data_IF_761917788582
#
_entry.id   IF_761917788582
#
_cell.length_a   1.000
_cell.length_b   1.000
_cell.length_c   1.000
_cell.angle_alpha   90.00
_cell.angle_beta   90.00
_cell.angle_gamma   90.00
#
_symmetry.space_group_name_H-M   'P 1'
#
loop_
_entity.id
_entity.type
_entity.pdbx_description
1 polymer ?
#
# COMPACT_ATOMS: atom_id res chain seq x y z
N UNK A 1 -27.58 -3.73 -17.98
CA UNK A 1 -27.37 -5.35 -17.34
C UNK A 1 -25.91 -5.67 -17.06
N UNK A 2 -24.92 -4.92 -17.57
CA UNK A 2 -23.71 -5.23 -17.09
C UNK A 2 -23.48 -4.54 -15.66
N UNK A 3 -23.76 -3.71 -15.00
CA UNK A 3 -23.68 -3.42 -13.52
C UNK A 3 -25.01 -2.88 -13.33
N UNK A 4 -25.58 -4.02 -13.27
CA UNK A 4 -26.66 -3.88 -11.95
C UNK A 4 -26.32 -4.18 -10.73
N UNK A 5 -25.27 -3.89 -10.83
CA UNK A 5 -24.52 -4.01 -8.50
C UNK A 5 -23.25 -3.38 -8.89
N UNK A 6 -22.90 -3.11 -7.79
CA UNK A 6 -22.00 -2.06 -7.63
C UNK A 6 -21.05 -2.85 -6.45
N UNK A 7 -19.84 -2.81 -6.59
CA UNK A 7 -18.86 -2.82 -6.09
C UNK A 7 -17.90 -1.21 -5.71
N UNK A 8 -16.81 -1.50 -4.71
CA UNK A 8 -16.41 0.12 -4.96
C UNK A 8 -14.27 -0.23 -5.84
N UNK A 9 -14.14 0.24 -6.01
CA UNK A 9 -12.80 0.85 -7.36
C UNK A 9 -11.79 1.75 -6.56
N UNK A 10 -10.82 1.64 -6.83
CA UNK A 10 -9.67 2.52 -6.05
C UNK A 10 -9.56 3.80 -7.29
N UNK A 11 -9.60 4.73 -6.49
CA UNK A 11 -8.75 5.87 -7.24
C UNK A 11 -7.82 6.85 -6.56
N UNK A 12 -6.77 7.45 -6.73
CA UNK A 12 -6.10 8.49 -5.82
C UNK A 12 -5.69 9.59 -6.63
N UNK A 13 -5.61 10.57 -5.94
CA UNK A 13 -5.14 11.82 -6.78
C UNK A 13 -4.03 12.62 -5.84
N UNK A 14 -2.84 13.47 -6.39
CA UNK A 14 -1.54 14.01 -5.36
C UNK A 14 -2.07 15.50 -5.16
N UNK A 15 -2.60 15.37 -6.53
CA UNK A 15 -3.36 17.17 -6.33
C UNK A 15 -4.76 17.78 -5.77
N UNK A 16 -5.55 17.03 -5.92
CA UNK A 16 -7.03 16.79 -5.48
C UNK A 16 -7.31 17.02 -6.69
N UNK A 17 -6.59 17.54 -8.17
CA UNK A 17 -7.75 17.76 -9.46
C UNK A 17 -7.72 16.31 -10.28
N UNK A 18 -6.42 16.01 -10.52
CA UNK A 18 -5.87 15.07 -11.46
C UNK A 18 -6.19 13.52 -10.70
N UNK A 19 -7.50 12.58 -10.77
CA UNK A 19 -7.23 11.07 -10.17
C UNK A 19 -7.14 10.25 -11.26
N UNK A 20 -6.45 8.99 -10.97
CA UNK A 20 -5.77 8.04 -11.37
C UNK A 20 -6.27 6.79 -11.06
N UNK A 21 -7.26 6.34 -11.92
CA UNK A 21 -7.41 4.84 -11.81
C UNK A 21 -6.53 3.62 -11.22
N UNK A 22 -6.85 3.16 -10.14
CA UNK A 22 -5.87 2.09 -10.00
C UNK A 22 -6.48 0.91 -10.61
N UNK A 23 -5.32 -0.16 -11.64
CA UNK A 23 -5.85 -1.67 -11.70
C UNK A 23 -5.16 -2.73 -10.78
N UNK A 24 -5.23 -4.08 -11.17
CA UNK A 24 -4.97 -4.99 -10.55
C UNK A 24 -3.04 -4.59 -10.06
N UNK A 25 -2.29 -4.23 -11.43
CA UNK A 25 -1.44 -3.87 -11.30
C UNK A 25 -0.67 -2.25 -11.24
N UNK A 26 -1.43 -1.96 -10.70
CA UNK A 26 -0.97 -0.38 -10.47
C UNK A 26 -1.86 1.06 -10.79
N UNK A 27 -1.66 2.19 -10.26
CA UNK A 27 -1.78 3.18 -11.04
C UNK A 27 -1.74 3.42 -12.35
N UNK A 28 -2.97 3.43 -13.30
CA UNK A 28 -2.87 3.73 -14.73
C UNK A 28 -2.90 5.32 -14.82
N UNK A 29 -2.21 6.07 -16.05
CA UNK A 29 -2.09 7.21 -16.54
C UNK A 29 -3.18 7.43 -17.06
N UNK A 30 -3.58 9.19 -17.57
CA UNK A 30 -4.49 9.05 -18.35
C UNK A 30 -4.73 8.80 -19.80
N UNK A 31 -3.23 8.65 -20.43
CA UNK A 31 -3.03 8.08 -21.87
C UNK A 31 -3.19 6.73 -21.33
N UNK A 32 -2.79 6.02 -20.30
CA UNK A 32 -3.48 4.25 -20.68
C UNK A 32 -4.60 4.03 -20.39
N UNK A 33 -5.53 5.11 -19.64
CA UNK A 33 -6.44 5.02 -19.35
C UNK A 33 -7.62 4.83 -21.13
N UNK A 34 -6.84 5.76 -21.72
CA UNK A 34 -7.85 6.07 -23.32
C UNK A 34 -6.91 4.80 -24.26
N UNK A 35 -6.43 3.60 -24.16
CA UNK A 35 -6.06 2.64 -24.57
C UNK A 35 -7.07 1.70 -25.09
N UNK A 36 -7.48 0.93 -25.72
CA UNK A 36 -8.45 -0.29 -26.41
C UNK A 36 -7.84 -1.64 -25.08
N UNK A 37 -8.72 -1.55 -24.36
CA UNK A 37 -8.66 -3.42 -23.50
C UNK A 37 -9.81 -3.67 -23.49
N UNK A 38 -9.97 -4.71 -22.73
CA UNK A 38 -11.18 -5.52 -22.07
C UNK A 38 -10.98 -4.51 -20.56
N UNK A 39 -12.35 -3.83 -20.69
CA UNK A 39 -12.11 -2.95 -19.63
C UNK A 39 -13.52 -3.37 -18.58
N UNK A 40 -13.88 -4.63 -19.18
CA UNK A 40 -14.59 -5.50 -18.20
C UNK A 40 -14.09 -6.09 -17.37
N UNK A 41 -13.26 -7.03 -17.86
CA UNK A 41 -12.07 -7.92 -17.41
C UNK A 41 -11.07 -7.38 -16.59
N UNK A 42 -10.65 -5.75 -16.69
CA UNK A 42 -9.75 -4.64 -16.40
C UNK A 42 -10.21 -4.62 -14.58
N UNK A 43 -11.50 -3.95 -15.17
CA UNK A 43 -12.32 -3.64 -13.91
C UNK A 43 -12.98 -4.69 -12.75
N UNK A 44 -13.32 -5.62 -13.38
CA UNK A 44 -13.62 -6.53 -11.86
C UNK A 44 -12.04 -7.73 -11.45
N UNK A 45 -10.94 -7.13 -12.25
CA UNK A 45 -9.71 -7.91 -11.21
C UNK A 45 -9.25 -7.13 -10.75
N UNK A 46 -9.88 -5.82 -10.61
CA UNK A 46 -9.38 -4.60 -10.07
C UNK A 46 -9.78 -3.91 -8.75
N UNK A 47 -10.99 -4.38 -8.99
CA UNK A 47 -12.04 -4.50 -7.42
C UNK A 47 -11.33 -4.08 -5.89
N UNK A 48 -11.42 -3.09 -4.91
CA UNK A 48 -11.31 -3.01 -4.27
C UNK A 48 -12.16 -3.34 -2.69
N UNK A 49 -12.97 -3.57 -2.96
CA UNK A 49 -14.29 -4.02 -2.10
C UNK A 49 -15.30 -4.83 -3.06
N UNK A 50 -14.76 -5.71 -2.79
CA UNK A 50 -16.19 -7.10 -3.80
C UNK A 50 -17.54 -6.74 -3.28
N UNK A 51 -18.54 -7.09 -3.89
CA UNK A 51 -19.28 -7.72 -3.37
C UNK A 51 -19.66 -9.13 -3.03
N UNK A 52 -20.44 -10.04 -1.97
CA UNK A 52 -20.55 -11.02 -1.71
C UNK A 52 -20.64 -12.01 -3.05
N UNK A 53 -21.12 -13.31 -2.62
CA UNK A 53 -21.76 -14.57 -3.57
C UNK A 53 -23.30 -14.42 -3.90
N UNK A 54 -23.49 -14.13 -5.16
CA UNK A 54 -24.96 -14.06 -5.48
C UNK A 54 -25.81 -14.59 -5.13
N UNK A 55 -27.12 -14.11 -4.20
CA UNK A 55 -28.24 -14.16 -3.59
C UNK A 55 -27.23 -15.59 -2.31
N UNK A 56 -26.18 -15.49 -2.36
CA UNK A 56 -26.14 -16.45 -0.83
C UNK A 56 -25.62 -14.97 0.42
N UNK A 57 -24.56 -14.53 -0.10
CA UNK A 57 -24.12 -13.44 1.18
C UNK A 57 -25.02 -11.86 1.15
N UNK A 58 -25.33 -11.61 2.38
CA UNK A 58 -26.49 -10.44 2.45
C UNK A 58 -25.94 -9.31 1.69
N UNK A 59 -24.34 -8.64 1.26
CA UNK A 59 -23.95 -8.06 0.60
C UNK A 59 -24.00 -8.00 -1.05
N UNK A 60 -24.21 -9.33 -1.03
CA UNK A 60 -24.24 -9.57 -2.29
C UNK A 60 -24.43 -8.84 -3.50
N UNK A 61 -25.39 -8.01 -3.81
CA UNK A 61 -25.87 -6.99 -4.84
C UNK A 61 -25.43 -5.13 -4.81
N UNK A 62 -25.32 -5.05 -4.18
CA UNK A 62 -24.30 -3.52 -3.87
C UNK A 62 -23.64 -3.33 -2.46
N UNK A 63 -22.78 -2.55 -2.84
CA UNK A 63 -21.93 -2.32 -1.70
C UNK A 63 -21.40 -0.89 -1.63
N UNK A 64 -21.60 -0.15 -0.62
CA UNK A 64 -21.53 1.58 -0.32
C UNK A 64 -20.71 1.65 0.85
N UNK A 65 -19.53 2.06 0.36
CA UNK A 65 -18.62 2.54 1.99
C UNK A 65 -19.22 3.96 2.31
N UNK A 66 -19.59 4.00 3.65
CA UNK A 66 -20.02 5.27 4.43
C UNK A 66 -19.10 5.62 5.10
N UNK A 67 -19.17 7.10 4.93
CA UNK A 67 -17.87 7.94 5.61
C UNK A 67 -16.46 7.74 5.48
N UNK A 68 -15.23 8.61 5.33
CA UNK A 68 -14.29 8.43 5.04
C UNK A 68 -13.51 7.18 6.06
N UNK A 69 -13.06 6.23 5.64
CA UNK A 69 -12.06 5.51 6.14
C UNK A 69 -11.32 5.71 7.45
N UNK A 70 -11.85 4.62 8.58
CA UNK A 70 -11.18 5.37 9.97
C UNK A 70 -10.00 4.24 10.29
N UNK A 71 -8.34 5.28 10.86
CA UNK A 71 -7.57 4.88 11.24
C UNK A 71 -7.59 4.40 12.50
N UNK A 72 -7.55 2.82 13.05
CA UNK A 72 -7.83 2.66 14.45
C UNK A 72 -6.08 1.63 14.62
N UNK A 73 -5.29 1.86 15.09
CA UNK A 73 -3.78 1.56 15.39
C UNK A 73 -3.75 1.11 13.85
N UNK A 74 -3.52 -0.19 14.11
CA UNK A 74 -2.77 -0.60 12.58
C UNK A 74 -3.39 -1.11 11.07
N UNK A 75 -4.66 -0.30 11.25
CA UNK A 75 -5.72 -0.92 10.71
C UNK A 75 -6.17 0.26 10.17
N UNK A 76 -7.03 -0.10 8.68
CA UNK A 76 -7.95 1.20 8.26
C UNK A 76 -8.89 0.45 8.13
N UNK A 77 -10.44 0.81 8.58
CA UNK A 77 -11.42 0.34 8.89
C UNK A 77 -12.43 1.23 7.81
N UNK A 78 -13.37 0.26 7.14
CA UNK A 78 -14.29 0.89 5.82
C UNK A 78 -15.46 0.31 6.51
N UNK A 79 -16.54 1.07 7.02
CA UNK A 79 -18.02 0.45 7.53
C UNK A 79 -18.48 0.71 6.19
N UNK A 80 -19.38 0.33 5.66
CA UNK A 80 -20.39 -0.16 4.39
C UNK A 80 -21.63 -0.66 4.66
N UNK A 81 -22.15 -0.09 4.06
CA UNK A 81 -23.43 -0.16 3.88
C UNK A 81 -23.90 -1.81 2.99
N UNK A 82 -23.93 -3.38 2.95
CA UNK A 82 -24.45 -4.15 1.67
C UNK A 82 -25.85 -4.48 2.06
N UNK A 83 -26.12 -4.21 0.07
CA UNK A 83 -27.78 -4.57 -0.06
C UNK A 83 -27.65 -5.69 -0.98
N UNK A 84 -28.44 -6.60 -0.48
CA UNK A 84 -29.02 -8.00 -0.73
C UNK A 84 -29.88 -8.19 -2.07
N UNK A 85 -30.06 -7.14 -3.54
CA UNK A 85 -30.29 -6.86 -4.33
C UNK A 85 -29.55 -6.24 -5.22
N UNK A 86 -30.16 -6.36 -6.71
CA UNK A 86 -29.70 -5.79 -8.00
C UNK A 86 -30.21 -4.29 -7.47
N UNK A 87 -29.64 -3.08 -8.48
CA UNK A 87 -30.04 -2.34 -9.16
C UNK A 87 -31.34 -2.17 -9.57
N UNK A 88 -32.48 -1.50 -9.63
CA UNK A 88 -34.02 -1.25 -9.54
C UNK A 88 -34.00 -2.69 -9.20
N UNK A 89 -34.27 -3.04 -7.57
CA UNK A 89 -34.51 -4.20 -7.61
C UNK A 89 -36.31 -4.99 -7.51
N UNK A 90 -37.14 -3.86 -7.73
CA UNK A 90 -38.52 -4.52 -8.51
C UNK A 90 -38.70 -5.14 -9.21
N UNK A 91 -37.81 -4.53 -10.72
CA UNK A 91 -37.60 -4.65 -11.95
C UNK A 91 -37.28 -6.49 -11.77
N UNK A 92 -36.13 -6.87 -11.18
CA UNK A 92 -35.44 -8.33 -10.62
C UNK A 92 -36.17 -9.20 -10.19
N UNK A 93 -37.84 -8.61 -9.08
CA UNK A 93 -37.72 -9.22 -8.23
C UNK A 93 -37.19 -9.68 -6.96
N UNK A 94 -36.06 -8.63 -7.30
CA UNK A 94 -35.09 -9.07 -5.74
C UNK A 94 -35.90 -8.15 -4.60
N UNK A 95 -35.93 -9.18 -3.42
CA UNK A 95 -36.16 -8.61 -1.77
C UNK A 95 -35.12 -7.88 -1.10
N UNK A 96 -34.62 -6.60 -1.49
CA UNK A 96 -33.42 -5.87 -0.45
C UNK A 96 -33.87 -6.01 1.21
N UNK A 97 -32.46 -6.89 1.61
CA UNK A 97 -31.81 -6.75 2.95
C UNK A 97 -30.86 -5.52 2.88
N UNK A 98 -30.60 -5.15 4.20
CA UNK A 98 -29.88 -3.97 4.40
C UNK A 98 -29.16 -3.87 5.38
N UNK A 99 -27.55 -4.48 5.67
CA UNK A 99 -26.73 -4.40 6.84
C UNK A 99 -25.80 -3.77 6.83
N UNK A 100 -24.96 -3.29 7.75
CA UNK A 100 -23.71 -2.81 7.99
C UNK A 100 -22.43 -3.76 8.13
N UNK A 101 -21.77 -3.70 7.10
CA UNK A 101 -20.34 -4.51 7.19
C UNK A 101 -19.64 -3.56 7.42
N UNK A 102 -18.26 -4.41 8.05
CA UNK A 102 -17.02 -3.59 8.04
C UNK A 102 -15.55 -4.65 7.58
N UNK A 103 -15.00 -3.91 6.47
CA UNK A 103 -13.90 -4.51 6.01
C UNK A 103 -12.34 -3.62 6.54
N UNK A 104 -11.75 -4.59 6.38
CA UNK A 104 -10.41 -3.75 7.35
C UNK A 104 -9.20 -4.13 6.39
N UNK A 105 -8.52 -3.22 6.14
CA UNK A 105 -6.62 -2.88 5.50
C UNK A 105 -5.57 -2.74 6.56
N UNK A 106 -4.62 -3.28 6.66
CA UNK A 106 -3.79 -2.58 7.04
C UNK A 106 -3.70 -1.06 6.47
N UNK A 107 -3.04 -0.32 8.05
CA UNK A 107 -2.32 1.04 7.27
C UNK A 107 -1.18 0.99 6.33
N UNK A 108 -1.60 2.10 5.83
CA UNK A 108 -0.86 2.21 4.39
C UNK A 108 -0.99 0.76 3.17
N UNK A 109 -1.77 0.13 3.07
CA UNK A 109 -1.64 -1.22 2.28
C UNK A 109 -2.66 -1.01 1.15
N UNK A 110 -2.75 0.25 0.60
CA UNK A 110 -3.66 0.23 -0.31
C UNK A 110 -3.01 -0.21 -1.48
N UNK A 111 -1.80 0.06 -2.22
CA UNK A 111 -1.11 -0.62 -2.97
C UNK A 111 0.76 -0.43 -2.36
N UNK A 112 1.18 -2.25 -3.25
CA UNK A 112 2.54 -2.47 -3.13
C UNK A 112 3.31 -2.70 -4.11
N UNK A 113 4.17 -2.10 -3.63
CA UNK A 113 5.97 -2.86 -4.45
C UNK A 113 5.95 -4.58 -4.62
N UNK A 114 5.64 -5.07 -5.38
CA UNK A 114 6.17 -7.00 -5.21
C UNK A 114 6.47 -7.45 -6.60
N UNK A 115 7.01 -8.73 -6.06
CA UNK A 115 7.61 -9.52 -6.97
C UNK A 115 7.42 -10.71 -6.34
N UNK A 116 7.24 -11.71 -7.53
CA UNK A 116 7.47 -13.11 -7.17
C UNK A 116 8.61 -13.71 -6.80
N UNK A 117 9.49 -12.80 -7.65
CA UNK A 117 10.98 -13.77 -7.90
C UNK A 117 11.85 -12.84 -7.09
N UNK A 118 13.02 -12.06 -7.54
CA UNK A 118 13.60 -11.41 -7.29
C UNK A 118 13.63 -9.98 -7.72
N UNK A 119 13.47 -9.13 -7.34
CA UNK A 119 13.63 -7.45 -7.88
C UNK A 119 13.93 -6.04 -6.72
N UNK A 120 14.40 -4.88 -7.34
CA UNK A 120 14.87 -3.71 -6.77
C UNK A 120 13.89 -3.21 -6.95
N UNK A 121 13.87 -2.04 -5.75
CA UNK A 121 13.05 -0.42 -6.45
C UNK A 121 13.99 0.41 -5.33
N UNK A 122 14.58 0.99 -6.43
CA UNK A 122 15.60 2.53 -5.88
C UNK A 122 14.89 4.06 -5.76
N UNK A 123 14.52 4.45 -4.57
CA UNK A 123 13.91 5.71 -4.58
C UNK A 123 14.21 6.86 -5.26
N UNK A 124 13.50 7.79 -5.75
CA UNK A 124 14.33 9.19 -5.59
C UNK A 124 15.08 9.19 -4.62
N UNK A 125 15.84 10.44 -4.92
CA UNK A 125 16.68 11.32 -3.68
C UNK A 125 16.07 11.63 -2.61
N UNK A 126 15.89 10.95 -1.75
CA UNK A 126 15.10 11.92 -0.07
C UNK A 126 16.18 12.45 0.43
N UNK A 127 15.29 13.39 1.38
CA UNK A 127 16.38 13.80 2.51
C UNK A 127 15.81 12.75 3.84
N UNK A 128 16.81 12.56 4.52
CA UNK A 128 16.51 11.06 5.42
C UNK A 128 16.41 12.13 6.60
N UNK A 129 15.16 12.20 7.54
CA UNK A 129 15.19 12.76 8.22
C UNK A 129 14.70 11.87 10.06
N UNK A 130 15.21 11.46 10.46
CA UNK A 130 15.09 10.32 11.40
C UNK A 130 16.58 9.43 11.97
N UNK A 131 16.12 8.63 12.97
CA UNK A 131 17.30 7.81 13.43
C UNK A 131 16.75 6.53 12.74
N UNK A 132 15.83 6.25 12.56
CA UNK A 132 15.14 4.60 12.33
C UNK A 132 14.65 4.90 10.99
N UNK A 133 14.78 3.70 10.49
CA UNK A 133 13.95 3.37 9.09
C UNK A 133 12.84 2.31 9.53
N UNK A 134 11.66 2.59 9.17
CA UNK A 134 10.41 2.17 9.31
C UNK A 134 9.22 1.09 8.01
N UNK A 135 9.24 0.18 8.20
CA UNK A 135 9.16 -0.62 6.47
C UNK A 135 7.57 -1.39 7.12
N UNK A 136 6.80 -0.85 6.26
CA UNK A 136 5.69 -1.70 6.16
C UNK A 136 5.39 -2.92 5.05
N UNK A 137 6.08 -4.16 4.98
CA UNK A 137 6.11 -4.88 4.53
C UNK A 137 5.48 -6.43 4.98
N UNK A 138 5.06 -6.99 3.60
CA UNK A 138 4.80 -8.65 4.13
C UNK A 138 6.43 -9.45 3.26
N UNK A 139 6.43 -10.08 3.92
CA UNK A 139 7.79 -11.20 3.34
C UNK A 139 8.20 -11.97 3.85
N UNK A 140 6.83 -12.52 4.38
CA UNK A 140 6.42 -14.41 4.70
C UNK A 140 6.72 -14.95 3.50
N UNK A 141 7.68 -16.14 3.20
CA UNK A 141 7.82 -16.97 2.81
C UNK A 141 9.31 -16.32 1.88
N UNK A 142 9.62 -15.34 1.57
CA UNK A 142 10.39 -14.78 1.00
C UNK A 142 11.33 -13.42 1.89
N UNK A 143 12.07 -12.96 1.40
CA UNK A 143 12.99 -12.00 2.37
C UNK A 143 12.93 -10.48 2.10
N UNK A 144 13.14 -9.39 2.73
CA UNK A 144 13.49 -8.24 2.02
C UNK A 144 15.01 -7.49 2.89
N UNK A 145 15.73 -6.74 2.21
CA UNK A 145 16.81 -6.12 2.67
C UNK A 145 16.47 -4.64 1.91
N UNK A 146 17.47 -3.58 2.69
CA UNK A 146 16.91 -2.62 2.12
C UNK A 146 19.10 -1.86 2.21
N UNK A 147 19.43 -0.96 1.39
CA UNK A 147 20.82 -0.61 1.14
C UNK A 147 20.65 1.09 1.38
N UNK A 148 20.99 2.06 1.75
CA UNK A 148 21.14 3.24 1.61
C UNK A 148 22.27 3.45 0.71
N UNK A 149 22.30 4.37 -0.11
CA UNK A 149 22.97 4.62 -1.85
C UNK A 149 22.99 6.62 -1.49
N UNK A 150 24.75 6.87 -1.64
CA UNK A 150 24.69 7.84 -1.75
C UNK A 150 24.31 8.67 -2.99
N UNK A 151 24.66 10.09 -3.39
CA UNK A 151 23.52 10.53 -4.49
C UNK A 151 24.48 10.08 -5.34
N UNK A 152 25.52 9.34 -5.88
CA UNK A 152 25.82 8.89 -7.06
C UNK A 152 25.47 8.09 -7.49
N UNK A 153 25.04 6.95 -6.10
CA UNK A 153 24.24 5.40 -5.81
C UNK A 153 25.46 4.38 -5.55
N UNK A 154 26.07 4.79 -5.29
CA UNK A 154 26.98 3.78 -4.54
C UNK A 154 26.51 3.83 -2.81
N UNK A 155 26.82 2.33 -2.61
CA UNK A 155 26.38 1.85 -0.80
C UNK A 155 26.74 2.50 0.05
N UNK A 156 26.40 3.35 0.65
CA UNK A 156 27.20 4.12 2.67
C UNK A 156 27.42 3.11 2.86
N UNK A 157 29.01 3.17 3.61
CA UNK A 157 29.03 2.48 3.96
C UNK A 157 29.10 2.14 5.44
N UNK A 158 28.31 0.73 5.92
CA UNK A 158 27.23 0.33 6.92
C UNK A 158 26.19 -0.15 6.62
N UNK A 159 25.79 0.55 5.37
CA UNK A 159 24.18 0.76 5.23
C UNK A 159 24.08 -0.20 3.69
N UNK A 160 24.72 -1.08 3.78
CA UNK A 160 24.61 -2.30 2.73
C UNK A 160 23.56 -3.04 2.72
N UNK A 161 23.42 -3.48 1.60
CA UNK A 161 22.16 -4.49 1.77
C UNK A 161 22.98 -5.88 2.46
N UNK A 162 24.08 -6.49 2.31
CA UNK A 162 24.93 -7.29 2.92
C UNK A 162 24.92 -7.31 4.45
N UNK A 163 24.99 -5.97 4.97
CA UNK A 163 24.92 -5.46 6.31
C UNK A 163 23.18 -5.27 6.81
N UNK A 164 22.01 -5.03 5.88
CA UNK A 164 20.94 -5.46 6.34
C UNK A 164 20.58 -6.43 6.89
N UNK A 165 20.03 -6.69 8.05
CA UNK A 165 19.32 -7.68 8.96
C UNK A 165 17.69 -7.98 7.95
N UNK A 166 18.17 -9.58 7.01
CA UNK A 166 16.46 -9.56 6.38
C UNK A 166 15.43 -9.58 6.82
N UNK A 167 14.47 -8.72 6.78
CA UNK A 167 12.81 -8.91 7.00
C UNK A 167 12.21 -10.19 6.36
N UNK A 168 12.09 -11.21 7.16
CA UNK A 168 10.77 -12.23 6.54
C UNK A 168 9.86 -12.52 6.82
N UNK A 169 8.96 -11.54 7.85
CA UNK A 169 7.84 -11.67 8.31
C UNK A 169 6.78 -10.68 7.96
N UNK A 170 5.56 -10.88 8.20
CA UNK A 170 4.67 -9.27 7.47
C UNK A 170 4.08 -8.87 8.60
N UNK A 171 4.58 -7.67 9.12
CA UNK A 171 4.49 -6.11 10.10
C UNK A 171 4.24 -4.84 9.25
N UNK A 172 3.55 -4.05 10.00
CA UNK A 172 2.99 -2.94 9.48
C UNK A 172 4.27 -1.64 9.84
N UNK A 173 4.81 -2.56 10.32
CA UNK A 173 6.33 -1.18 11.42
C UNK A 173 7.48 -2.46 11.28
N UNK A 174 8.38 -2.93 10.70
CA UNK A 174 9.51 -3.42 10.64
C UNK A 174 10.50 -2.18 11.01
N UNK A 175 11.39 -2.14 11.88
CA UNK A 175 12.24 -1.55 12.57
C UNK A 175 13.75 -1.99 11.47
N UNK A 176 14.26 -1.41 10.79
CA UNK A 176 15.54 -1.76 10.14
C UNK A 176 16.72 -1.68 10.63
N UNK A 177 17.25 -2.96 10.69
CA UNK A 177 18.90 -2.30 11.19
C UNK A 177 19.87 -3.20 10.43
N UNK A 178 21.18 -2.35 10.26
CA UNK A 178 22.18 -2.71 9.96
C UNK A 178 22.93 -3.35 10.94
N UNK A 179 23.89 -4.23 10.60
CA UNK A 179 25.29 -5.05 11.37
C UNK A 179 26.27 -3.67 11.38
N UNK A 180 26.26 -3.58 12.86
CA UNK A 180 27.53 -2.65 13.95
C UNK A 180 26.22 -1.09 13.76
N UNK A 181 25.49 -1.09 13.42
CA UNK A 181 24.80 0.21 13.73
C UNK A 181 22.85 -0.33 14.05
N UNK A 182 23.27 0.87 15.33
CA UNK A 182 21.68 0.47 16.24
C UNK A 182 21.18 1.69 15.86
N UNK A 183 21.54 2.38 15.07
CA UNK A 183 20.00 3.33 14.24
C UNK A 183 20.94 3.72 12.76
N UNK A 184 20.13 5.05 12.34
CA UNK A 184 20.30 5.50 10.71
C UNK A 184 20.58 6.59 10.95
N UNK A 185 21.37 7.16 12.55
CA UNK A 185 22.03 8.88 12.53
C UNK A 185 22.89 9.20 11.27
N UNK A 186 23.99 8.65 11.10
CA UNK A 186 24.99 8.61 9.46
C UNK A 186 23.75 8.86 8.87
N UNK A 187 22.82 8.57 8.10
CA UNK A 187 22.06 8.81 7.18
C UNK A 187 21.19 10.55 7.37
N UNK A 188 20.67 11.20 8.51
CA UNK A 188 20.74 12.14 8.52
C UNK A 188 21.05 13.40 7.76
N UNK A 189 20.09 14.38 7.80
CA UNK A 189 20.38 15.72 7.23
C UNK A 189 21.16 15.56 5.51
N UNK A 190 21.25 14.62 4.94
CA UNK A 190 21.61 14.45 3.20
C UNK A 190 20.53 13.79 2.63
N UNK A 191 20.58 13.80 1.11
CA UNK A 191 20.30 13.38 0.20
C UNK A 191 20.87 12.19 -0.05
N UNK A 192 19.97 10.95 0.33
CA UNK A 192 20.38 9.62 -0.10
C UNK A 192 19.54 8.94 -0.82
N UNK A 193 19.48 8.17 -1.35
CA UNK A 193 18.50 7.17 -1.84
C UNK A 193 18.16 5.49 -0.91
N UNK A 194 17.32 4.96 -1.12
CA UNK A 194 16.93 3.74 -0.65
C UNK A 194 17.00 2.44 -1.32
N UNK A 195 17.67 1.65 -1.68
CA UNK A 195 17.56 0.69 -2.92
C UNK A 195 16.70 -0.65 -2.06
N UNK A 196 15.59 -0.88 -1.99
CA UNK A 196 14.84 -2.01 -1.93
C UNK A 196 15.03 -3.19 -2.45
N UNK A 197 15.39 -4.19 -2.04
CA UNK A 197 15.89 -5.92 -2.53
C UNK A 197 15.26 -6.47 -2.08
N UNK A 198 13.82 -6.97 -3.29
CA UNK A 198 12.84 -7.84 -2.59
C UNK A 198 13.19 -9.42 -3.24
N UNK A 199 13.01 -10.46 -2.35
CA UNK A 199 12.54 -11.91 -2.86
C UNK A 199 11.14 -12.17 -2.38
N UNK A 200 10.33 -12.31 -3.27
CA UNK A 200 8.65 -12.73 -2.91
C UNK A 200 7.99 -11.91 -1.89
N UNK A 201 8.09 -10.93 -1.69
CA UNK A 201 7.81 -10.04 -1.18
C UNK A 201 7.01 -8.83 -1.52
N UNK A 202 6.41 -8.45 -0.44
CA UNK A 202 5.35 -6.78 -1.08
C UNK A 202 5.86 -5.67 0.30
N UNK A 203 5.99 -4.68 -0.59
CA UNK A 203 6.48 -3.46 0.36
C UNK A 203 5.46 -2.30 -0.17
N UNK A 204 5.17 -2.19 1.05
CA UNK A 204 3.84 -1.53 1.03
C UNK A 204 3.95 0.25 1.30
N UNK A 205 4.85 0.68 2.25
CA UNK A 205 5.14 1.56 2.72
C UNK A 205 6.91 1.83 3.42
N UNK A 206 7.65 3.35 3.31
CA UNK A 206 8.61 3.39 4.20
C UNK A 206 8.36 4.48 5.16
N UNK A 207 9.08 4.68 5.80
CA UNK A 207 9.51 6.54 6.40
C UNK A 207 10.24 6.31 7.33
N UNK A 208 11.23 7.56 7.33
CA UNK A 208 11.96 8.10 8.24
C UNK A 208 11.19 8.09 9.82
N UNK A 209 12.01 7.55 10.89
CA UNK A 209 11.24 7.89 12.15
C UNK A 209 12.85 8.27 13.46
N UNK A 210 11.87 9.07 14.46
CA UNK A 210 12.63 9.38 15.29
C UNK A 210 12.02 8.75 16.07
N UNK A 211 12.75 7.90 16.88
CA UNK A 211 12.63 6.59 18.14
C UNK A 211 13.71 7.47 19.38
N UNK A 212 14.90 7.85 19.46
CA UNK A 212 15.95 8.59 20.05
C UNK A 212 15.34 10.03 20.61
N UNK A 213 15.17 10.80 21.45
CA UNK A 213 15.76 12.34 21.64
C UNK A 213 16.84 12.69 21.21
N UNK A 214 17.11 13.43 19.64
CA UNK A 214 18.38 13.83 19.23
C UNK A 214 18.97 15.16 19.38
N UNK A 215 19.48 15.67 20.59
CA UNK A 215 20.24 16.97 20.66
C UNK A 215 20.94 17.30 19.32
N UNK A 216 20.56 17.96 18.79
CA UNK A 216 21.50 18.81 18.04
C UNK A 216 23.01 19.35 18.51
N UNK A 217 23.71 19.46 18.49
CA UNK A 217 24.90 20.04 19.18
C UNK A 217 24.48 21.05 18.36
N UNK A 218 24.49 22.63 18.89
CA UNK A 218 24.52 23.72 18.17
C UNK A 218 25.52 24.26 18.47
N UNK A 219 26.61 24.23 17.47
CA UNK A 219 27.98 24.72 16.98
C UNK A 219 28.42 25.37 18.02
N UNK A 220 29.80 25.15 18.73
CA UNK A 220 30.25 26.17 19.62
C UNK A 220 30.63 27.36 18.50
#
# INVERSE_FOLDING_TARGET
LWMDRVDAQLVFSRNGVTWQRVLKDGAITAQQLRENRDWKQAATGATFLPYGKFKKDWDWGQIYPHHPPLVVGDEIRFYYAGISARHWAALHKDKPDHAIGLATLRLDGFVSVETDRKGTMTTKPIVFLGDTLVINANAKGGSLVVEALDVTGKPIKGFSASDCAPITTDSVRHVVTWKGHKDCHLLQGRPIRLRFHLKRAKLYAFEPGIRHSHYLQSYD
#
